data_IF_068747678493
#
_entry.id   IF_068747678493
#
_cell.length_a   1.000
_cell.length_b   1.000
_cell.length_c   1.000
_cell.angle_alpha   90.00
_cell.angle_beta   90.00
_cell.angle_gamma   90.00
#
_symmetry.space_group_name_H-M   'P 1'
#
loop_
_entity.id
_entity.type
_entity.pdbx_description
1 polymer ?
#
# COMPACT_ATOMS: atom_id res chain seq x y z
N UNK A 1 -8.93 33.56 5.02
CA UNK A 1 -8.74 32.27 6.10
C UNK A 1 -8.84 31.35 4.35
N UNK A 2 -7.43 31.64 4.05
CA UNK A 2 -7.73 30.57 2.80
C UNK A 2 -7.71 28.58 3.06
N UNK A 3 -9.03 28.48 2.28
CA UNK A 3 -9.28 27.17 2.25
C UNK A 3 -7.93 26.33 1.98
N UNK A 4 -7.72 25.54 3.21
CA UNK A 4 -6.48 24.63 3.04
C UNK A 4 -6.90 23.59 1.63
N UNK A 5 -6.65 23.61 0.05
CA UNK A 5 -7.60 22.66 -0.65
C UNK A 5 -7.08 20.83 0.04
N UNK A 6 -7.81 20.31 0.21
CA UNK A 6 -7.59 19.16 0.55
C UNK A 6 -7.37 18.03 -0.52
N UNK A 7 -6.13 17.59 -0.50
CA UNK A 7 -5.48 16.47 -1.42
C UNK A 7 -6.82 15.86 -1.77
N UNK A 8 -6.82 14.96 -3.34
CA UNK A 8 -7.97 14.57 -3.67
C UNK A 8 -8.70 13.13 -3.01
N UNK A 9 -9.54 12.96 -2.89
CA UNK A 9 -10.01 11.86 -2.90
C UNK A 9 -9.38 10.57 -3.85
N UNK A 10 -8.97 10.70 -4.71
CA UNK A 10 -8.26 9.95 -5.67
C UNK A 10 -7.37 9.87 -6.72
N UNK A 11 -6.55 8.71 -6.48
CA UNK A 11 -5.14 9.34 -6.80
C UNK A 11 -5.57 7.51 -8.24
N UNK A 12 -4.88 8.13 -9.33
CA UNK A 12 -4.62 6.66 -10.61
C UNK A 12 -3.05 6.23 -10.21
N UNK A 13 -3.38 4.92 -10.08
CA UNK A 13 -1.87 4.30 -10.14
C UNK A 13 -1.20 3.90 -11.25
N UNK A 14 -1.97 3.82 -12.47
CA UNK A 14 -1.90 3.21 -13.68
C UNK A 14 -2.61 2.92 -15.06
N UNK A 15 -2.60 3.17 -15.51
CA UNK A 15 -3.88 2.56 -16.62
C UNK A 15 -4.63 1.42 -16.04
N UNK A 16 -5.69 2.28 -15.98
CA UNK A 16 -6.80 0.86 -15.42
C UNK A 16 -6.75 0.57 -13.79
N UNK A 17 -6.06 1.23 -13.17
CA UNK A 17 -5.80 1.12 -11.71
C UNK A 17 -6.23 2.44 -11.38
N UNK A 18 -7.03 2.55 -10.14
CA UNK A 18 -7.33 3.50 -9.13
C UNK A 18 -7.08 3.39 -7.75
N UNK A 19 -7.07 3.96 -6.84
CA UNK A 19 -7.05 4.29 -5.60
C UNK A 19 -7.85 4.98 -4.87
N UNK A 20 -8.71 4.86 -4.64
CA UNK A 20 -9.63 6.01 -3.60
C UNK A 20 -9.67 6.22 -2.22
N UNK A 21 -9.70 7.45 -1.50
CA UNK A 21 -9.00 7.35 -0.17
C UNK A 21 -10.49 7.47 0.40
N UNK A 22 -11.04 6.93 1.52
CA UNK A 22 -12.43 7.06 2.29
C UNK A 22 -12.49 7.58 3.39
N UNK A 23 -12.00 8.41 3.36
CA UNK A 23 -12.22 9.42 4.82
C UNK A 23 -12.89 9.32 5.88
N UNK A 24 -14.35 9.02 5.08
CA UNK A 24 -15.49 8.97 6.24
C UNK A 24 -15.84 7.88 6.56
N UNK A 25 -15.73 6.50 5.89
CA UNK A 25 -16.08 5.38 5.83
C UNK A 25 -14.98 4.43 6.69
N UNK A 26 -15.86 3.20 6.97
CA UNK A 26 -14.82 2.07 8.19
C UNK A 26 -13.96 1.90 7.17
N UNK A 27 -13.37 1.70 5.79
CA UNK A 27 -12.47 1.83 5.13
C UNK A 27 -11.84 2.84 4.84
N UNK A 28 -10.18 2.81 4.64
CA UNK A 28 -9.28 3.95 4.49
C UNK A 28 -9.24 3.91 2.78
N UNK A 29 -8.83 2.86 2.20
CA UNK A 29 -9.00 3.07 0.69
C UNK A 29 -9.82 1.78 0.14
N UNK A 30 -10.02 1.93 -0.85
CA UNK A 30 -10.85 1.17 -2.20
C UNK A 30 -9.61 1.29 -3.26
N UNK A 31 -9.32 -0.11 -3.60
CA UNK A 31 -7.96 -0.16 -5.06
C UNK A 31 -9.65 -0.29 -5.76
N UNK A 32 -9.59 0.06 -7.37
CA UNK A 32 -10.25 -0.27 -8.57
C UNK A 32 -9.02 -0.83 -9.41
N UNK A 33 -9.14 -2.21 -10.04
CA UNK A 33 -8.48 -2.57 -11.20
C UNK A 33 -9.55 -2.54 -12.46
N UNK A 34 -9.39 -2.28 -13.24
CA UNK A 34 -10.29 -2.69 -14.35
C UNK A 34 -10.40 -4.41 -15.07
N UNK A 35 -11.33 -4.60 -15.79
CA UNK A 35 -10.82 -5.47 -16.22
C UNK A 35 -9.40 -6.22 -17.09
N UNK A 36 -9.83 -4.91 -18.12
CA UNK A 36 -8.81 -4.60 -19.23
C UNK A 36 -7.39 -4.62 -18.54
N UNK A 37 -7.01 -4.13 -17.31
CA UNK A 37 -5.92 -3.92 -16.74
C UNK A 37 -4.73 -4.56 -16.63
N UNK A 38 -3.67 -4.99 -16.41
CA UNK A 38 -2.52 -5.29 -16.43
C UNK A 38 -3.23 -5.68 -14.60
N UNK A 39 -2.47 -6.66 -13.92
CA UNK A 39 -2.53 -7.03 -13.07
C UNK A 39 -1.90 -6.18 -11.61
N UNK A 40 -2.36 -5.87 -10.72
CA UNK A 40 -1.68 -5.23 -9.65
C UNK A 40 -1.19 -6.56 -8.46
N UNK A 41 -0.10 -6.11 -8.32
CA UNK A 41 0.67 -7.24 -7.80
C UNK A 41 1.34 -5.72 -6.51
N UNK A 42 1.27 -6.69 -5.38
CA UNK A 42 1.90 -5.42 -4.17
C UNK A 42 3.27 -7.02 -3.65
N UNK A 43 4.54 -6.79 -3.52
CA UNK A 43 5.25 -7.82 -3.15
C UNK A 43 5.46 -8.00 -1.88
N UNK A 44 6.29 -9.16 -1.40
CA UNK A 44 6.39 -9.48 0.17
C UNK A 44 6.72 -8.45 1.53
N UNK A 45 5.91 -8.05 2.05
CA UNK A 45 6.09 -6.88 3.00
C UNK A 45 5.48 -6.73 4.08
N UNK A 46 5.53 -6.52 5.42
CA UNK A 46 5.09 -6.57 6.54
C UNK A 46 4.93 -4.81 7.41
N UNK A 47 4.05 -4.95 8.36
CA UNK A 47 3.91 -3.71 8.89
C UNK A 47 4.32 -3.97 10.73
N UNK A 48 4.86 -3.12 11.55
CA UNK A 48 5.63 -3.00 12.76
C UNK A 48 4.45 -2.92 13.87
N UNK A 49 3.52 -1.75 13.29
CA UNK A 49 2.91 -1.27 14.47
C UNK A 49 1.49 -1.44 13.48
N UNK A 50 0.89 -1.89 12.42
CA UNK A 50 -0.13 -1.91 12.02
C UNK A 50 -0.64 -3.03 11.59
N UNK A 51 -1.73 -3.85 11.94
CA UNK A 51 -2.39 -4.70 11.45
C UNK A 51 -3.38 -4.32 10.12
N UNK A 52 -3.36 -4.79 9.10
CA UNK A 52 -4.59 -4.50 7.96
C UNK A 52 -5.54 -5.55 8.02
N UNK A 53 -6.62 -4.95 7.88
CA UNK A 53 -7.84 -5.61 7.26
C UNK A 53 -8.11 -4.99 6.21
N UNK A 54 -8.56 -6.03 4.68
CA UNK A 54 -9.09 -6.15 3.55
C UNK A 54 -9.93 -6.61 3.39
N UNK A 55 -11.30 -6.47 2.62
CA UNK A 55 -12.26 -7.19 2.09
C UNK A 55 -11.75 -6.83 0.51
N UNK A 56 -12.69 -8.18 -0.44
CA UNK A 56 -13.28 -8.00 -1.65
C UNK A 56 -14.16 -7.62 -1.80
N UNK A 57 -14.93 -6.99 -2.74
CA UNK A 57 -15.95 -6.20 -3.00
C UNK A 57 -16.01 -6.49 -4.22
N UNK A 58 -15.42 -6.73 -5.37
CA UNK A 58 -16.05 -7.81 -6.33
C UNK A 58 -14.75 -8.16 -7.22
N UNK A 59 -14.62 -9.35 -7.83
CA UNK A 59 -14.19 -10.05 -8.57
C UNK A 59 -13.08 -11.02 -7.51
N UNK A 60 -11.94 -11.10 -7.50
CA UNK A 60 -11.10 -11.78 -6.77
C UNK A 60 -9.54 -11.36 -6.72
N UNK A 61 -9.01 -11.86 -5.34
CA UNK A 61 -7.60 -11.74 -5.22
C UNK A 61 -6.78 -12.27 -4.09
N UNK A 62 -5.16 -12.96 -4.96
CA UNK A 62 -4.91 -13.49 -4.27
C UNK A 62 -4.02 -13.13 -3.37
N UNK A 63 -4.41 -13.44 -2.06
CA UNK A 63 -2.80 -13.11 -0.90
C UNK A 63 -2.52 -14.10 -0.32
N UNK A 64 -1.11 -13.64 -0.05
CA UNK A 64 0.19 -14.90 0.92
C UNK A 64 0.12 -13.75 1.92
N UNK A 65 -0.68 -14.81 2.82
CA UNK A 65 -0.27 -14.09 4.58
C UNK A 65 0.48 -15.45 5.23
N UNK A 66 1.92 -14.81 5.65
CA UNK A 66 2.87 -15.50 6.20
C UNK A 66 3.14 -16.72 4.69
N UNK A 67 2.68 -17.94 5.60
CA UNK A 67 2.94 -19.14 4.33
C UNK A 67 1.76 -19.63 3.87
N UNK A 68 0.46 -19.06 3.96
CA UNK A 68 -0.69 -19.75 3.32
C UNK A 68 -1.11 -18.47 2.04
N UNK A 69 -1.25 -19.21 0.80
CA UNK A 69 -1.84 -18.23 -0.25
C UNK A 69 -3.31 -19.00 -0.60
N UNK A 70 -3.65 -17.76 -0.92
CA UNK A 70 -5.30 -18.00 -0.91
C UNK A 70 -6.04 -17.02 -1.84
N UNK A 71 -6.78 -16.95 -2.96
CA UNK A 71 -7.85 -16.51 -3.30
C UNK A 71 -8.99 -16.42 -2.77
N UNK A 72 -9.25 -14.46 -2.42
CA UNK A 72 -10.49 -14.08 -1.96
C UNK A 72 -11.33 -13.68 -2.72
N UNK A 73 -12.73 -13.60 -2.31
CA UNK A 73 -13.68 -13.46 -3.23
C UNK A 73 -14.58 -12.53 -2.26
N UNK A 74 -15.65 -12.26 -2.21
CA UNK A 74 -16.43 -11.31 -1.46
C UNK A 74 -17.28 -11.73 -0.15
N UNK A 75 -17.17 -13.35 -0.78
CA UNK A 75 -18.05 -14.54 0.61
C UNK A 75 -16.93 -14.59 1.33
N UNK A 76 -15.61 -14.11 1.65
CA UNK A 76 -15.05 -14.70 2.83
C UNK A 76 -15.01 -13.24 3.48
N UNK A 77 -15.67 -12.27 3.41
CA UNK A 77 -15.98 -10.48 4.28
C UNK A 77 -14.45 -10.23 4.49
N UNK A 78 -14.30 -9.79 6.13
CA UNK A 78 -13.21 -8.98 6.29
C UNK A 78 -11.99 -10.05 6.57
N UNK A 79 -10.84 -9.88 6.05
CA UNK A 79 -9.60 -10.64 5.94
C UNK A 79 -8.75 -9.92 7.23
N UNK A 80 -7.91 -10.83 7.92
CA UNK A 80 -7.54 -9.63 9.01
C UNK A 80 -5.79 -10.11 8.40
N UNK A 81 -4.75 -9.49 8.19
CA UNK A 81 -3.32 -9.67 8.55
C UNK A 81 -2.85 -8.99 9.34
N UNK A 82 -2.37 -9.98 10.19
CA UNK A 82 -1.79 -9.65 11.91
C UNK A 82 -0.43 -8.59 11.58
N UNK A 83 -0.50 -7.77 12.58
CA UNK A 83 1.29 -7.09 12.81
C UNK A 83 2.82 -7.48 12.62
N UNK A 84 3.08 -7.49 11.55
CA UNK A 84 4.35 -8.17 11.94
C UNK A 84 4.25 -9.39 10.99
N UNK A 85 3.16 -9.93 10.09
CA UNK A 85 3.03 -10.82 9.45
C UNK A 85 3.53 -10.02 7.95
N UNK A 86 4.26 -11.40 7.28
CA UNK A 86 4.44 -11.09 6.25
C UNK A 86 3.24 -11.09 5.15
N UNK A 87 3.03 -10.52 3.71
CA UNK A 87 2.40 -10.94 2.88
C UNK A 87 2.65 -10.01 1.64
N UNK A 88 1.66 -10.54 1.06
CA UNK A 88 1.88 -9.95 -0.44
C UNK A 88 0.12 -10.23 -1.51
N UNK A 89 -0.07 -9.36 -2.21
CA UNK A 89 -0.92 -10.13 -2.90
C UNK A 89 -0.59 -9.85 -4.58
N UNK A 90 -2.12 -10.38 -5.11
CA UNK A 90 -2.20 -10.13 -6.92
C UNK A 90 -3.37 -10.05 -7.09
N UNK A 91 -3.70 -9.37 -7.94
CA UNK A 91 -5.05 -9.31 -8.70
C UNK A 91 -4.61 -10.19 -10.12
N UNK A 92 -5.85 -10.71 -10.42
CA UNK A 92 -5.77 -11.38 -11.85
C UNK A 92 -5.97 -10.41 -13.22
N UNK A 93 -5.32 -10.34 -14.06
CA UNK A 93 -5.46 -10.01 -15.66
C UNK A 93 -7.05 -10.42 -16.08
N UNK A 94 -7.88 -9.99 -16.70
CA UNK A 94 -9.27 -10.25 -17.57
C UNK A 94 -10.21 -9.94 -16.17
N UNK A 95 -9.90 -9.82 -15.19
CA UNK A 95 -11.06 -10.19 -14.01
C UNK A 95 -11.01 -8.81 -13.05
N UNK A 96 -12.05 -7.73 -13.36
CA UNK A 96 -12.12 -7.10 -12.87
C UNK A 96 -12.45 -6.85 -11.42
N UNK A 97 -11.39 -6.09 -10.46
CA UNK A 97 -11.23 -6.56 -8.93
C UNK A 97 -11.34 -4.99 -8.14
N UNK A 98 -12.28 -5.51 -7.23
CA UNK A 98 -12.37 -4.25 -6.39
C UNK A 98 -12.24 -4.86 -4.47
N UNK A 99 -11.24 -4.23 -4.04
CA UNK A 99 -10.91 -4.38 -2.77
C UNK A 99 -10.95 -2.92 -2.12
N UNK A 100 -11.18 -3.44 -0.95
CA UNK A 100 -10.62 -1.92 0.46
C UNK A 100 -9.97 -2.54 1.32
N UNK A 101 -8.96 -1.49 2.17
CA UNK A 101 -7.88 -1.75 3.18
C UNK A 101 -8.03 -0.43 4.13
N UNK A 102 -7.83 -1.32 5.13
CA UNK A 102 -7.81 -0.59 6.38
C UNK A 102 -7.00 -1.09 7.34
N UNK A 103 -5.95 -0.10 8.42
CA UNK A 103 -5.01 -0.10 9.27
C UNK A 103 -5.85 -0.45 10.87
N UNK A 104 -5.14 -0.71 11.60
CA UNK A 104 -5.06 -0.96 12.96
C UNK A 104 -4.35 -0.34 13.76
N UNK A 105 -3.78 0.86 14.10
CA UNK A 105 -4.75 2.12 14.80
C UNK A 105 -5.28 2.63 13.17
N UNK A 106 -6.22 2.76 12.94
CA UNK A 106 -6.85 3.71 11.74
C UNK A 106 -6.15 5.22 12.17
N UNK A 107 -4.96 5.98 11.05
CA UNK A 107 -4.45 6.93 11.35
C UNK A 107 -4.56 7.40 10.06
N UNK A 108 -4.07 8.21 9.75
CA UNK A 108 -3.79 9.57 8.81
C UNK A 108 -2.70 8.80 7.87
N UNK A 109 -1.43 8.34 8.57
CA UNK A 109 -0.56 7.83 7.63
C UNK A 109 -0.23 6.66 6.90
N UNK A 110 -1.18 5.80 6.87
CA UNK A 110 -1.55 5.24 5.80
C UNK A 110 -2.03 5.82 4.59
N UNK A 111 -2.69 6.95 4.51
CA UNK A 111 -3.34 7.70 3.56
C UNK A 111 -1.94 7.97 2.97
N UNK A 112 -1.23 8.87 3.76
CA UNK A 112 0.19 9.52 3.56
C UNK A 112 1.44 8.54 2.74
N UNK A 113 1.33 7.56 3.17
CA UNK A 113 2.13 6.40 2.90
C UNK A 113 1.46 6.04 1.34
N UNK A 114 0.24 6.28 1.44
CA UNK A 114 0.15 5.30 -0.42
C UNK A 114 0.12 6.57 -1.47
N UNK A 115 -0.17 8.21 -0.62
CA UNK A 115 -0.16 8.89 -1.89
C UNK A 115 1.74 9.25 -1.99
N UNK A 116 2.40 8.81 -1.52
CA UNK A 116 3.95 8.99 -1.53
C UNK A 116 4.55 7.32 -2.50
N UNK A 117 3.91 6.89 -2.26
CA UNK A 117 4.26 5.16 -2.94
C UNK A 117 3.87 5.43 -3.90
N UNK A 118 2.71 6.11 -4.32
CA UNK A 118 2.18 6.17 -5.94
C UNK A 118 2.13 7.51 -6.48
N UNK A 119 2.88 8.49 -5.84
CA UNK A 119 2.97 9.92 -6.06
C UNK A 119 2.77 10.15 -7.85
N UNK A 120 3.87 9.33 -8.40
CA UNK A 120 3.91 9.01 -9.70
C UNK A 120 3.35 8.19 -10.85
N UNK A 121 2.54 7.59 -10.21
CA UNK A 121 2.09 5.79 -10.53
C UNK A 121 2.87 4.71 -9.92
N UNK A 122 2.73 3.93 -10.43
CA UNK A 122 3.39 2.11 -10.37
C UNK A 122 4.70 2.80 -10.37
N UNK A 123 5.58 2.16 -9.27
CA UNK A 123 7.11 1.93 -8.55
C UNK A 123 7.19 1.29 -10.08
N UNK A 124 8.82 2.11 -10.75
CA UNK A 124 9.44 1.67 -11.82
C UNK A 124 10.67 1.12 -11.25
N UNK A 125 10.66 1.56 -10.36
CA UNK A 125 11.89 0.94 -9.97
C UNK A 125 11.95 0.65 -7.90
N UNK A 126 12.69 -0.08 -6.76
CA UNK A 126 12.25 -0.01 -5.56
C UNK A 126 13.16 1.40 -5.20
N UNK A 127 13.40 2.20 -5.36
CA UNK A 127 13.84 3.27 -4.69
C UNK A 127 13.14 4.43 -4.58
N UNK A 128 11.67 4.78 -5.86
CA UNK A 128 10.82 5.25 -5.87
C UNK A 128 9.70 5.22 -4.35
N UNK A 129 9.67 3.80 -4.40
CA UNK A 129 8.88 3.36 -2.83
C UNK A 129 9.63 3.50 -1.23
N UNK A 130 11.17 3.54 -1.03
CA UNK A 130 11.77 3.31 0.03
C UNK A 130 11.78 4.59 0.81
N UNK A 131 11.66 5.64 0.10
CA UNK A 131 11.44 7.34 0.91
C UNK A 131 9.53 6.87 1.79
N UNK A 132 8.87 6.18 0.95
CA UNK A 132 7.60 6.00 1.64
C UNK A 132 7.85 5.11 3.07
N UNK A 133 8.12 4.16 2.57
CA UNK A 133 8.50 3.15 3.69
C UNK A 133 9.21 3.03 4.70
N UNK A 134 10.39 4.00 4.24
CA UNK A 134 11.40 4.87 5.75
C UNK A 134 10.52 5.47 6.52
N UNK A 135 9.28 6.43 6.12
CA UNK A 135 8.30 7.42 6.69
C UNK A 135 7.60 6.56 7.02
N UNK A 136 6.97 5.59 6.61
CA UNK A 136 5.67 4.81 7.13
C UNK A 136 6.23 3.42 7.68
N UNK A 137 4.68 2.63 7.69
CA UNK A 137 4.92 1.15 8.73
C UNK A 137 5.45 0.48 7.84
N UNK A 138 5.67 0.33 6.75
CA UNK A 138 5.81 -0.77 5.91
C UNK A 138 7.75 -1.03 5.13
N UNK A 139 7.75 -2.31 5.66
CA UNK A 139 8.61 -3.06 5.33
C UNK A 139 9.29 -4.26 4.41
N UNK A 140 10.00 -4.02 3.43
CA UNK A 140 10.03 -5.32 2.37
C UNK A 140 10.76 -6.73 3.35
N UNK A 141 9.71 -7.64 2.80
CA UNK A 141 10.02 -9.03 3.26
C UNK A 141 11.33 -9.86 2.78
N UNK A 142 12.25 -10.48 3.08
CA UNK A 142 13.69 -11.07 2.94
C UNK A 142 13.37 -12.52 3.15
N UNK A 143 13.69 -13.33 2.49
CA UNK A 143 13.42 -14.76 2.65
C UNK A 143 14.00 -15.09 3.98
N UNK A 144 13.92 -15.55 5.21
CA UNK A 144 13.80 -16.26 6.18
C UNK A 144 13.61 -15.12 7.28
N UNK A 145 12.02 -14.08 7.27
CA UNK A 145 11.88 -13.20 8.15
C UNK A 145 12.77 -12.58 9.14
N UNK A 146 13.94 -11.89 8.77
CA UNK A 146 15.15 -11.42 9.09
C UNK A 146 14.92 -9.72 9.09
N UNK A 147 13.76 -9.35 10.34
CA UNK A 147 13.46 -8.19 10.72
C UNK A 147 14.07 -7.31 10.79
N UNK A 148 15.50 -7.48 11.78
CA UNK A 148 16.42 -6.09 11.85
C UNK A 148 17.33 -6.13 10.74
N UNK A 149 17.41 -6.63 9.90
CA UNK A 149 17.98 -6.82 8.19
C UNK A 149 17.10 -5.72 7.47
N UNK A 150 16.03 -6.27 7.22
CA UNK A 150 14.77 -5.84 6.61
C UNK A 150 14.93 -4.42 6.89
N UNK A 151 14.83 -3.64 8.55
CA UNK A 151 14.84 -2.14 8.81
C UNK A 151 16.11 -1.69 8.64
N UNK A 152 17.54 -2.45 8.93
CA UNK A 152 18.51 -1.73 9.08
C UNK A 152 18.89 -1.75 6.88
N UNK A 153 18.52 -2.15 6.25
CA UNK A 153 18.19 -2.51 4.70
C UNK A 153 17.08 -0.84 4.44
N UNK A 154 16.22 -1.03 4.77
CA UNK A 154 15.49 0.23 4.65
C UNK A 154 15.92 1.43 4.97
N UNK A 155 16.60 1.40 6.46
CA UNK A 155 17.72 2.51 6.70
C UNK A 155 18.74 3.25 5.50
N UNK A 156 19.27 2.03 5.83
CA UNK A 156 20.31 2.54 4.06
C UNK A 156 19.79 3.16 3.19
N UNK A 157 18.69 2.43 2.43
CA UNK A 157 18.21 2.40 1.16
C UNK A 157 17.13 3.86 0.75
N UNK A 158 16.09 4.05 1.97
CA UNK A 158 15.49 4.89 2.41
C UNK A 158 15.77 6.22 2.69
N UNK A 159 16.33 6.23 4.19
CA UNK A 159 16.88 7.28 4.99
C UNK A 159 18.37 7.78 3.90
N UNK A 160 19.39 6.85 3.96
CA UNK A 160 20.69 7.58 3.15
C UNK A 160 20.77 7.55 1.48
N UNK A 161 20.97 6.38 1.04
CA UNK A 161 21.26 6.20 -0.14
C UNK A 161 19.92 6.61 -1.06
N UNK A 162 18.88 6.64 -1.15
CA UNK A 162 17.30 7.36 -1.60
C UNK A 162 17.64 8.75 -1.75
N UNK A 163 17.92 9.23 -0.51
CA UNK A 163 18.06 11.05 -0.61
C UNK A 163 18.98 11.76 -0.94
N UNK A 164 20.10 10.55 -1.12
CA UNK A 164 21.80 11.13 -2.11
C UNK A 164 21.67 11.02 -3.19
N UNK A 165 20.36 10.00 -3.79
CA UNK A 165 20.15 9.84 -5.54
C UNK A 165 18.86 10.90 -6.00
N UNK A 166 18.25 11.47 -5.01
CA UNK A 166 17.28 12.79 -5.14
C UNK A 166 16.18 11.74 -4.88
N UNK A 167 16.16 10.65 -4.63
CA UNK A 167 14.43 10.00 -4.17
C UNK A 167 14.08 10.49 -2.56
N UNK A 168 13.14 11.27 -2.58
CA UNK A 168 11.99 12.20 -1.60
C UNK A 168 10.82 11.88 -1.76
N UNK A 169 10.22 11.58 -0.29
CA UNK A 169 8.36 12.13 0.05
C UNK A 169 7.86 13.70 -1.00
N UNK A 170 7.02 13.44 -1.40
CA UNK A 170 6.15 14.47 -2.49
C UNK A 170 5.86 15.22 -1.67
N UNK A 171 4.90 14.32 -0.53
CA UNK A 171 3.72 14.94 0.70
C UNK A 171 4.77 14.86 2.04
N UNK A 172 4.05 16.11 2.86
CA UNK A 172 5.26 16.07 3.65
C UNK A 172 3.75 15.87 4.57
N UNK A 173 2.20 16.18 4.14
CA UNK A 173 1.29 15.88 5.16
C UNK A 173 0.15 15.88 4.09
N UNK A 174 -0.97 15.73 4.65
CA UNK A 174 -2.27 15.54 3.85
C UNK A 174 -2.99 16.82 3.74
N UNK A 175 -2.40 18.08 4.26
CA UNK A 175 -2.57 19.37 4.19
C UNK A 175 -1.71 19.61 2.82
N UNK A 176 -2.23 20.31 1.70
CA UNK A 176 -1.82 21.49 0.38
C UNK A 176 -0.90 22.52 1.38
N UNK A 177 0.25 22.70 1.36
CA UNK A 177 1.10 23.55 0.96
C UNK A 177 1.05 24.81 0.05
#
# INVERSE_FOLDING_TARGET
>A
MSASEVLPDQIKLGEGHTMTFLRNEPFLTRVHVAADAEAFAVPPHWHETHAEIFRVIKGQVEYTIGNVTKVYTPSDGEVLVPRKKTHAFTTFKGVETIFEERTTPKDDDKELFFRNAFADGFPKNPFNVFPAFYHGDAFFALPGDFRWLEKFLLFIFGGIIGPLLGYRTKYDSLKKV
#
